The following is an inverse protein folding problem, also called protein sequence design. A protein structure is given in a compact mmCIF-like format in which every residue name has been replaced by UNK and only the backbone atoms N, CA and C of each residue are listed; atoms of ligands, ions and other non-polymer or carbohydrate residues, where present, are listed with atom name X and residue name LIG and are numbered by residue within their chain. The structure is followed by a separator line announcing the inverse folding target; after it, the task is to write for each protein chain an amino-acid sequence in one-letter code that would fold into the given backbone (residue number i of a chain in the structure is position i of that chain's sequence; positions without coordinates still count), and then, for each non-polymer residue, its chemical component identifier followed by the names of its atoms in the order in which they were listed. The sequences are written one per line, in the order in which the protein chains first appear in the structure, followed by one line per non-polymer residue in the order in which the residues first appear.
data_IF_210735092983
#
_entry.id   IF_210735092983
#
_cell.length_a   1.000
_cell.length_b   1.000
_cell.length_c   1.000
_cell.angle_alpha   90.00
_cell.angle_beta   90.00
_cell.angle_gamma   90.00
#
_symmetry.space_group_name_H-M   'P 1'
#
loop_
_entity.id
_entity.type
_entity.pdbx_description
1 polymer ?
#
# COMPACT_ATOMS: atom_id res chain seq x y z
N UNK A 1 48.87 21.47 44.86
CA UNK A 1 47.54 20.42 44.83
C UNK A 1 47.07 19.99 43.74
N UNK A 2 47.67 19.53 42.73
CA UNK A 2 47.50 19.20 41.11
C UNK A 2 46.28 18.50 41.09
N UNK A 3 45.43 19.11 40.43
CA UNK A 3 43.70 19.33 39.93
C UNK A 3 43.84 18.18 39.22
N UNK A 4 43.61 16.55 39.11
CA UNK A 4 43.29 15.73 38.20
C UNK A 4 42.39 16.35 37.43
N UNK A 5 42.52 16.45 35.71
CA UNK A 5 41.45 16.20 35.03
C UNK A 5 40.59 15.44 35.17
N UNK A 6 38.92 15.82 35.04
CA UNK A 6 37.89 14.99 35.40
C UNK A 6 37.85 13.90 34.21
N UNK A 7 38.06 12.40 34.73
CA UNK A 7 37.58 10.99 33.96
C UNK A 7 36.55 11.57 32.63
N UNK A 8 36.68 11.34 31.68
CA UNK A 8 35.79 11.51 30.46
C UNK A 8 34.93 10.25 30.76
N UNK A 9 33.69 10.57 31.32
CA UNK A 9 32.69 9.13 31.29
C UNK A 9 32.68 8.77 29.86
N UNK A 10 33.20 7.70 29.81
CA UNK A 10 32.57 6.49 28.24
C UNK A 10 31.44 6.33 28.61
N UNK A 11 30.89 6.31 27.32
CA UNK A 11 29.17 6.21 26.50
C UNK A 11 29.02 4.95 26.35
N UNK A 12 28.23 4.34 26.58
CA UNK A 12 27.89 2.71 26.31
C UNK A 12 28.41 2.36 24.31
N UNK A 13 27.99 3.48 24.29
CA UNK A 13 27.40 3.36 22.52
C UNK A 13 29.06 3.90 21.91
N UNK A 14 30.05 4.04 22.57
CA UNK A 14 31.31 4.40 21.85
C UNK A 14 31.95 2.93 21.59
N UNK A 15 31.48 2.13 22.57
CA UNK A 15 32.63 0.80 23.00
C UNK A 15 32.29 -0.29 22.05
N UNK A 16 31.52 -0.83 20.78
CA UNK A 16 31.64 -1.32 19.99
C UNK A 16 31.53 -3.21 20.76
N UNK A 17 30.45 -3.13 21.89
CA UNK A 17 31.05 -4.33 22.55
C UNK A 17 29.93 -5.58 21.75
N UNK A 18 30.82 -6.58 21.52
CA UNK A 18 30.26 -8.00 20.69
C UNK A 18 30.19 -8.76 22.17
N UNK A 19 29.01 -9.93 21.22
CA UNK A 19 28.48 -10.73 22.37
C UNK A 19 29.50 -11.70 22.37
N UNK A 20 29.86 -12.45 22.93
CA UNK A 20 31.17 -14.06 23.23
C UNK A 20 30.26 -14.96 23.13
N UNK A 21 30.61 -16.11 22.64
CA UNK A 21 30.43 -16.88 22.18
C UNK A 21 30.50 -18.13 23.53
N UNK A 22 31.49 -17.54 24.12
CA UNK A 22 31.81 -18.57 25.50
C UNK A 22 30.63 -18.13 26.78
N UNK A 23 30.29 -16.99 26.57
CA UNK A 23 28.52 -16.87 27.59
C UNK A 23 27.60 -17.58 27.10
N UNK A 24 27.49 -18.16 26.36
CA UNK A 24 26.70 -19.13 26.14
C UNK A 24 27.03 -20.37 26.78
N UNK A 25 27.69 -21.00 26.90
CA UNK A 25 28.41 -22.13 28.08
C UNK A 25 28.42 -21.57 29.65
N UNK A 26 28.91 -20.72 29.39
CA UNK A 26 29.38 -20.23 30.66
C UNK A 26 28.26 -19.57 31.63
N UNK A 27 27.28 -18.67 30.77
CA UNK A 27 26.26 -18.05 31.64
C UNK A 27 24.70 -18.35 30.70
N UNK A 28 24.71 -19.60 30.44
CA UNK A 28 23.11 -19.88 29.46
C UNK A 28 22.63 -18.78 28.74
N UNK A 29 23.51 -18.02 27.90
CA UNK A 29 22.83 -16.74 27.12
C UNK A 29 23.43 -16.81 25.81
N UNK A 30 22.21 -16.12 25.48
CA UNK A 30 22.27 -15.89 23.47
C UNK A 30 22.22 -15.01 22.75
N UNK A 31 22.67 -14.48 22.14
CA UNK A 31 22.66 -13.25 21.04
C UNK A 31 21.37 -13.24 20.40
N UNK A 32 20.31 -12.59 20.39
CA UNK A 32 18.97 -12.66 20.00
C UNK A 32 18.32 -11.12 19.21
N UNK A 33 18.63 -10.58 17.99
CA UNK A 33 18.44 -9.28 17.78
C UNK A 33 19.21 -8.82 17.93
N UNK A 34 20.66 -8.61 18.20
CA UNK A 34 21.72 -7.77 19.02
C UNK A 34 21.90 -7.63 20.33
N UNK A 35 20.64 -8.56 20.93
CA UNK A 35 20.06 -8.09 22.65
C UNK A 35 20.39 -9.75 22.88
N UNK A 36 21.59 -9.70 24.32
CA UNK A 36 21.61 -11.18 25.21
C UNK A 36 20.36 -11.39 25.57
N UNK A 37 19.74 -12.42 25.95
CA UNK A 37 18.85 -13.31 26.59
C UNK A 37 19.25 -14.35 27.16
N UNK A 38 18.67 -14.31 28.34
CA UNK A 38 19.05 -15.36 29.03
C UNK A 38 18.05 -16.73 28.46
N UNK A 39 18.83 -17.88 28.73
CA UNK A 39 18.29 -18.99 28.16
C UNK A 39 17.56 -19.89 28.84
N UNK A 40 17.35 -19.74 29.88
CA UNK A 40 16.79 -20.25 31.06
C UNK A 40 14.99 -19.62 31.46
N UNK A 41 15.42 -18.19 31.81
CA UNK A 41 14.08 -17.46 32.15
C UNK A 41 13.99 -16.46 30.96
N UNK A 42 14.57 -16.46 30.15
CA UNK A 42 14.45 -15.92 28.57
C UNK A 42 14.10 -14.30 28.56
N UNK A 43 14.87 -13.56 29.92
CA UNK A 43 14.78 -12.19 30.44
C UNK A 43 15.94 -11.57 29.20
N UNK A 44 16.06 -10.48 29.02
CA UNK A 44 16.75 -9.64 28.17
C UNK A 44 17.60 -8.76 28.90
N UNK A 45 18.79 -8.85 28.66
CA UNK A 45 19.85 -7.46 29.42
C UNK A 45 20.06 -6.75 28.59
N UNK A 46 19.69 -5.45 28.96
CA UNK A 46 19.66 -4.39 28.19
C UNK A 46 21.09 -4.01 27.83
N UNK A 47 21.95 -4.09 28.44
CA UNK A 47 23.69 -3.40 28.15
C UNK A 47 24.41 -5.12 28.33
N UNK A 48 24.73 -4.99 27.15
CA UNK A 48 25.78 -5.93 26.50
C UNK A 48 27.47 -6.20 26.93
N UNK A 49 26.95 -6.05 28.84
CA UNK A 49 28.21 -6.26 29.45
C UNK A 49 28.68 -7.79 30.10
N UNK A 50 29.50 -8.74 29.89
CA UNK A 50 30.03 -9.56 30.82
C UNK A 50 29.41 -9.87 32.17
N UNK A 51 29.99 -8.34 32.95
CA UNK A 51 29.42 -8.08 34.26
C UNK A 51 27.47 -8.55 34.48
N UNK A 52 26.86 -8.08 33.77
CA UNK A 52 25.49 -8.10 33.39
C UNK A 52 24.89 -9.32 33.14
N UNK A 53 25.56 -9.81 32.88
CA UNK A 53 25.26 -11.30 31.85
C UNK A 53 25.69 -12.23 32.97
N UNK A 54 26.89 -12.27 33.54
CA UNK A 54 27.47 -12.86 34.91
C UNK A 54 26.39 -12.90 36.04
N UNK A 55 26.22 -11.33 36.39
CA UNK A 55 25.24 -11.30 37.61
C UNK A 55 24.09 -12.07 37.34
N UNK A 56 23.26 -11.94 36.45
CA UNK A 56 22.06 -12.09 36.05
C UNK A 56 22.56 -13.75 36.46
N UNK A 57 23.02 -14.68 36.18
CA UNK A 57 23.40 -15.97 35.82
C UNK A 57 22.93 -16.61 37.38
N UNK A 58 24.12 -15.82 37.91
CA UNK A 58 24.70 -15.73 39.43
C UNK A 58 23.35 -15.32 40.73
N UNK A 59 23.01 -14.69 40.32
CA UNK A 59 21.62 -13.76 41.07
C UNK A 59 20.35 -14.91 41.11
N UNK A 60 20.13 -15.77 39.59
CA UNK A 60 19.31 -16.31 39.36
C UNK A 60 19.50 -17.77 39.11
N UNK A 61 20.43 -18.12 38.90
CA UNK A 61 20.45 -19.70 38.22
C UNK A 61 21.80 -20.38 38.68
N UNK A 62 22.30 -20.03 39.38
CA UNK A 62 23.70 -20.43 39.63
C UNK A 62 23.60 -21.84 40.83
N UNK A 63 21.95 -21.58 41.51
CA UNK A 63 22.23 -22.45 42.23
C UNK A 63 21.59 -23.83 41.94
N UNK A 64 20.55 -23.75 40.47
CA UNK A 64 20.24 -24.80 39.23
C UNK A 64 21.31 -25.53 38.81
N UNK A 65 22.02 -24.49 38.32
CA UNK A 65 22.68 -24.97 36.82
C UNK A 65 24.25 -24.49 37.12
N UNK A 66 24.90 -24.64 38.32
CA UNK A 66 26.32 -24.28 38.62
C UNK A 66 27.27 -25.57 38.72
N UNK A 67 26.00 -26.88 38.85
CA UNK A 67 26.42 -28.32 38.74
C UNK A 67 26.89 -29.06 37.86
N UNK A 68 26.37 -28.35 36.65
CA UNK A 68 26.68 -28.96 35.62
C UNK A 68 27.94 -28.45 35.02
N UNK A 69 28.81 -29.24 34.57
CA UNK A 69 30.13 -29.23 33.44
C UNK A 69 29.89 -29.60 32.58
N UNK A 70 31.36 -29.42 31.60
CA UNK A 70 31.83 -30.33 30.40
C UNK A 70 30.77 -30.54 29.27
N UNK A 71 30.20 -31.67 29.20
CA UNK A 71 29.59 -32.19 27.62
C UNK A 71 28.09 -32.16 28.51
N UNK A 72 28.01 -32.51 29.45
CA UNK A 72 26.52 -32.16 30.24
C UNK A 72 25.80 -30.94 30.40
N UNK A 73 27.16 -29.90 30.60
CA UNK A 73 26.71 -28.26 30.18
C UNK A 73 26.26 -28.12 29.05
N UNK A 74 27.31 -28.18 28.24
CA UNK A 74 26.92 -28.02 26.44
C UNK A 74 25.46 -28.70 26.31
N UNK A 75 25.33 -29.84 26.10
CA UNK A 75 23.95 -30.56 26.22
C UNK A 75 22.32 -29.73 26.81
N UNK A 76 22.80 -29.21 27.63
CA UNK A 76 21.85 -28.27 28.77
C UNK A 76 21.67 -26.67 27.84
N UNK A 77 22.52 -26.65 27.30
CA UNK A 77 22.78 -25.40 26.55
C UNK A 77 22.06 -25.71 25.33
N UNK A 78 22.66 -26.68 24.39
CA UNK A 78 21.57 -26.81 23.17
C UNK A 78 20.07 -27.16 23.35
N UNK A 79 19.84 -27.76 24.42
CA UNK A 79 18.49 -28.24 24.42
C UNK A 79 17.84 -26.83 24.68
N UNK A 80 18.28 -26.21 26.12
CA UNK A 80 17.31 -25.03 25.74
C UNK A 80 17.48 -23.88 24.05
N UNK A 81 18.90 -23.84 24.31
CA UNK A 81 18.88 -23.03 22.66
C UNK A 81 17.83 -23.90 21.40
N UNK A 82 17.60 -25.40 22.05
CA UNK A 82 16.20 -25.46 20.68
C UNK A 82 14.91 -25.53 21.13
N UNK A 83 15.10 -25.05 22.65
CA UNK A 83 13.76 -24.92 22.98
C UNK A 83 13.08 -23.60 22.81
N UNK A 84 14.23 -22.47 22.85
CA UNK A 84 13.70 -21.34 21.95
C UNK A 84 13.90 -21.05 21.21
N UNK A 85 14.52 -21.91 20.14
CA UNK A 85 13.93 -21.61 18.82
C UNK A 85 12.86 -22.09 18.45
N UNK A 86 12.82 -23.31 18.47
CA UNK A 86 11.23 -23.88 18.59
C UNK A 86 10.17 -22.83 18.90
N UNK A 87 9.69 -22.22 20.32
CA UNK A 87 9.22 -21.14 20.08
C UNK A 87 9.12 -20.18 19.55
N UNK A 88 10.47 -19.61 18.90
CA UNK A 88 10.47 -18.50 18.02
C UNK A 88 9.81 -18.91 16.79
N UNK A 89 10.21 -20.02 16.42
CA UNK A 89 9.31 -20.80 14.90
C UNK A 89 7.94 -20.99 15.14
N UNK A 90 7.43 -21.30 16.32
CA UNK A 90 6.00 -21.12 16.43
C UNK A 90 5.06 -19.65 15.89
N UNK A 91 5.87 -18.37 16.58
CA UNK A 91 5.38 -17.31 15.74
C UNK A 91 5.86 -16.86 14.73
N UNK A 92 7.08 -16.91 14.34
CA UNK A 92 7.22 -17.08 12.70
C UNK A 92 6.14 -17.81 11.74
N UNK A 93 6.03 -18.70 11.93
CA UNK A 93 4.69 -19.41 11.07
C UNK A 93 3.28 -18.78 11.56
N UNK A 94 3.09 -18.58 12.43
CA UNK A 94 1.99 -18.03 12.73
C UNK A 94 1.79 -16.73 11.90
N UNK A 95 3.23 -15.74 12.14
CA UNK A 95 3.28 -14.34 10.94
C UNK A 95 3.00 -15.17 9.82
N UNK A 96 3.78 -15.88 9.04
CA UNK A 96 3.45 -16.53 7.92
C UNK A 96 2.21 -16.84 7.27
N UNK A 97 1.39 -17.49 8.59
CA UNK A 97 -0.35 -17.88 7.77
C UNK A 97 -1.01 -16.90 8.18
N UNK A 98 -0.65 -15.71 8.72
CA UNK A 98 -1.15 -14.71 8.86
C UNK A 98 -1.47 -13.89 7.56
N UNK A 99 0.24 -13.14 6.68
CA UNK A 99 0.58 -12.89 5.84
C UNK A 99 0.02 -12.98 4.62
N UNK A 100 -0.24 -14.42 4.85
CA UNK A 100 -0.65 -15.36 3.62
C UNK A 100 -2.15 -15.36 3.17
N UNK A 101 -2.53 -14.89 4.60
CA UNK A 101 -4.13 -14.85 4.69
C UNK A 101 -4.66 -13.14 4.47
N UNK A 102 -3.81 -12.09 4.67
CA UNK A 102 -3.66 -10.70 4.43
C UNK A 102 -3.40 -10.76 2.45
N UNK A 103 -2.31 -11.24 2.20
CA UNK A 103 -2.52 -11.58 0.21
C UNK A 103 -3.51 -12.15 -0.11
N UNK A 104 -4.65 -13.10 0.02
CA UNK A 104 -4.89 -13.41 -0.73
C UNK A 104 -6.51 -12.79 0.12
N UNK A 105 -6.45 -11.99 0.35
CA UNK A 105 -7.70 -10.60 1.03
C UNK A 105 -7.45 -10.40 -0.12
N UNK A 106 -6.61 -9.53 -0.59
CA UNK A 106 -6.23 -8.06 -1.20
C UNK A 106 -6.32 -8.95 -2.95
N UNK A 107 -5.42 -9.98 -3.43
CA UNK A 107 -6.09 -10.79 -4.73
C UNK A 107 -7.69 -10.90 -4.64
N UNK A 108 -8.40 -11.83 -3.61
CA UNK A 108 -9.88 -11.12 -4.06
C UNK A 108 -10.56 -10.07 -4.11
N UNK A 109 -10.13 -9.31 -3.31
CA UNK A 109 -10.65 -7.76 -3.40
C UNK A 109 -10.21 -7.41 -4.83
N UNK A 110 -8.94 -7.39 -5.27
CA UNK A 110 -9.19 -6.85 -6.75
C UNK A 110 -9.77 -7.70 -7.64
N UNK A 111 -9.62 -9.25 -7.59
CA UNK A 111 -10.55 -9.97 -8.39
C UNK A 111 -12.14 -9.18 -8.20
N UNK A 112 -12.88 -9.26 -7.04
CA UNK A 112 -14.40 -8.66 -7.30
C UNK A 112 -14.28 -6.91 -7.81
N UNK A 113 -13.34 -5.83 -7.42
CA UNK A 113 -13.20 -4.98 -8.50
C UNK A 113 -13.02 -4.81 -9.93
N UNK A 114 -12.84 -5.72 -10.49
CA UNK A 114 -12.22 -5.52 -11.79
C UNK A 114 -13.35 -6.59 -12.52
N UNK A 115 -14.35 -7.27 -11.24
CA UNK A 115 -15.38 -7.96 -12.11
C UNK A 115 -16.61 -6.60 -11.62
N UNK A 116 -16.46 -5.86 -11.43
CA UNK A 116 -17.29 -4.57 -10.97
C UNK A 116 -18.56 -5.02 -10.04
N UNK A 117 -18.05 -6.00 -9.06
CA UNK A 117 -18.95 -6.33 -7.83
C UNK A 117 -19.34 -5.91 -6.69
N UNK A 118 -20.37 -5.92 -6.10
CA UNK A 118 -20.70 -5.48 -4.66
C UNK A 118 -19.69 -5.63 -3.63
N UNK A 119 -19.27 -4.58 -2.75
CA UNK A 119 -18.50 -5.07 -1.65
C UNK A 119 -19.00 -6.40 -1.04
N UNK A 120 -20.13 -6.71 -0.76
CA UNK A 120 -20.74 -7.16 -0.06
C UNK A 120 -20.54 -8.82 -0.36
N UNK A 121 -20.14 -9.17 -1.68
CA UNK A 121 -20.15 -10.52 -2.77
C UNK A 121 -18.65 -10.97 -1.76
N UNK A 122 -17.68 -10.40 -1.01
CA UNK A 122 -16.32 -11.26 -0.68
C UNK A 122 -17.02 -11.86 0.17
N UNK A 123 -18.36 -11.63 1.20
CA UNK A 123 -18.65 -13.04 2.26
C UNK A 123 -19.32 -14.01 1.51
N UNK A 124 -19.66 -13.89 0.76
CA UNK A 124 -20.64 -15.08 -0.46
C UNK A 124 -19.31 -15.65 -0.71
N UNK A 125 -17.99 -15.03 -1.54
CA UNK A 125 -17.14 -16.32 -1.79
C UNK A 125 -15.74 -16.69 -0.77
N UNK A 126 -16.37 -15.81 0.52
CA UNK A 126 -15.32 -16.83 1.76
C UNK A 126 -16.82 -18.01 2.08
N UNK A 127 -17.66 -17.73 1.98
CA UNK A 127 -18.99 -18.84 2.55
C UNK A 127 -18.66 -20.34 1.28
N UNK A 128 -18.35 -19.74 0.05
CA UNK A 128 -18.32 -20.81 -0.87
C UNK A 128 -17.01 -21.46 -0.98
N UNK A 129 -15.79 -20.53 -0.85
CA UNK A 129 -14.45 -21.74 0.01
C UNK A 129 -14.87 -22.26 0.93
N UNK A 130 -15.21 -21.90 2.33
CA UNK A 130 -15.56 -22.88 3.23
C UNK A 130 -15.99 -24.01 3.28
N UNK A 131 -17.09 -23.74 2.56
CA UNK A 131 -18.20 -25.17 1.91
C UNK A 131 -17.26 -26.10 1.30
N UNK A 132 -16.84 -25.39 0.39
CA UNK A 132 -15.50 -26.38 -0.78
C UNK A 132 -14.49 -27.32 -0.30
N UNK A 133 -14.21 -26.08 0.61
CA UNK A 133 -12.72 -26.87 1.48
C UNK A 133 -13.42 -28.09 2.83
N UNK A 134 -14.86 -27.82 3.05
CA UNK A 134 -15.17 -28.95 4.59
C UNK A 134 -15.34 -30.29 3.23
N UNK A 135 -15.42 -30.39 1.98
CA UNK A 135 -15.15 -31.57 1.21
C UNK A 135 -14.27 -32.18 1.03
N UNK A 136 -13.76 -30.84 0.11
CA UNK A 136 -11.98 -31.15 -0.67
C UNK A 136 -10.88 -31.46 0.11
N UNK A 137 -10.67 -30.29 1.66
CA UNK A 137 -9.46 -30.38 2.33
C UNK A 137 -9.70 -29.67 3.66
N UNK A 138 -10.48 -30.23 4.20
CA UNK A 138 -10.63 -29.81 5.68
C UNK A 138 -9.63 -29.46 6.59
N UNK A 139 -8.51 -30.26 6.34
CA UNK A 139 -7.25 -29.52 6.89
C UNK A 139 -6.81 -28.74 7.02
N UNK A 140 -7.55 -27.46 6.02
CA UNK A 140 -6.94 -26.26 5.34
C UNK A 140 -8.34 -25.02 5.64
N UNK A 141 -9.02 -25.94 6.10
CA UNK A 141 -10.82 -24.65 6.22
C UNK A 141 -10.36 -23.39 7.06
N UNK A 142 -9.77 -24.51 8.19
CA UNK A 142 -9.20 -23.27 9.11
C UNK A 142 -8.44 -22.38 8.44
N UNK A 143 -7.16 -21.85 7.39
CA UNK A 143 -6.47 -21.49 7.21
C UNK A 143 -7.59 -20.01 6.32
N UNK A 144 -8.56 -20.71 5.53
CA UNK A 144 -9.43 -20.17 4.99
C UNK A 144 -10.21 -19.28 5.49
N UNK A 145 -10.57 -19.83 6.70
CA UNK A 145 -11.76 -19.09 7.79
C UNK A 145 -11.06 -17.57 8.61
N UNK A 146 -9.69 -17.65 8.04
CA UNK A 146 -8.31 -16.80 8.73
C UNK A 146 -8.96 -15.45 7.73
N UNK A 147 -9.27 -15.45 6.52
CA UNK A 147 -9.28 -14.61 5.51
C UNK A 147 -10.14 -13.68 5.47
N UNK A 148 -9.90 -12.22 5.80
CA UNK A 148 -10.80 -11.45 6.21
C UNK A 148 -11.51 -10.42 4.74
N UNK A 149 -13.04 -11.04 4.30
CA UNK A 149 -13.28 -10.62 3.35
C UNK A 149 -14.73 -10.10 3.60
N UNK A 150 -15.21 -9.32 4.44
CA UNK A 150 -16.21 -8.33 4.92
C UNK A 150 -16.23 -7.11 3.89
N UNK A 151 -17.36 -6.56 3.69
CA UNK A 151 -17.53 -6.01 2.96
C UNK A 151 -16.51 -4.51 3.22
N UNK A 152 -16.25 -4.13 4.28
CA UNK A 152 -15.61 -3.23 4.81
C UNK A 152 -14.05 -3.46 4.49
N UNK A 153 -13.21 -4.38 4.91
CA UNK A 153 -12.60 -5.40 4.64
C UNK A 153 -12.26 -4.71 3.39
N UNK A 154 -13.06 -5.95 2.13
CA UNK A 154 -12.87 -5.63 1.08
C UNK A 154 -12.62 -3.55 0.28
N UNK A 155 -13.31 -3.03 0.84
CA UNK A 155 -13.72 -1.77 0.05
C UNK A 155 -12.58 -1.32 0.40
N UNK A 156 -12.09 -1.53 1.74
CA UNK A 156 -10.62 -0.78 2.29
C UNK A 156 -9.34 -1.52 1.78
N UNK A 157 -8.99 -2.48 1.33
CA UNK A 157 -8.38 -3.21 0.55
C UNK A 157 -8.11 -2.70 -1.29
N UNK A 158 -9.37 -2.65 -1.26
CA UNK A 158 -9.41 -1.83 -3.14
C UNK A 158 -9.05 -0.46 -2.58
N UNK A 159 -9.47 0.36 -2.07
CA UNK A 159 -8.83 1.86 -1.28
C UNK A 159 -7.62 1.94 -1.10
N UNK A 160 -6.74 0.88 -0.72
CA UNK A 160 -5.03 0.32 -0.54
C UNK A 160 -4.89 1.04 -2.11
N UNK A 161 -5.28 -0.50 -2.57
CA UNK A 161 -4.93 -0.99 -4.07
C UNK A 161 -4.86 0.54 -5.35
N UNK A 162 -6.20 1.30 -4.81
CA UNK A 162 -6.35 2.51 -6.01
C UNK A 162 -5.81 3.27 -5.25
N UNK A 163 -4.84 3.66 -3.79
CA UNK A 163 -4.21 4.61 -3.51
C UNK A 163 -3.04 4.26 -3.94
N UNK A 164 -2.46 3.10 -3.74
CA UNK A 164 -0.83 2.60 -4.33
C UNK A 164 -1.00 2.89 -6.23
N UNK A 165 -1.52 2.84 -6.85
CA UNK A 165 -2.11 2.43 -8.59
C UNK A 165 -1.91 4.12 -8.41
N UNK A 166 -2.19 5.07 -7.46
CA UNK A 166 -2.58 6.67 -7.79
C UNK A 166 -1.32 6.75 -7.67
N UNK A 167 -0.42 6.68 -6.61
CA UNK A 167 0.91 7.14 -6.21
C UNK A 167 1.80 7.14 -7.09
N UNK A 168 1.82 5.22 -7.92
CA UNK A 168 2.50 4.94 -8.96
C UNK A 168 2.04 5.75 -10.38
N UNK A 169 1.00 6.64 -10.67
CA UNK A 169 0.90 6.93 -11.69
C UNK A 169 1.20 8.39 -11.24
N UNK A 170 1.14 9.55 -10.50
CA UNK A 170 1.87 10.17 -10.14
C UNK A 170 3.17 10.23 -10.25
N UNK A 171 3.72 9.52 -9.93
CA UNK A 171 5.28 9.08 -9.58
C UNK A 171 5.69 9.46 -11.40
N UNK A 172 5.32 8.64 -11.90
CA UNK A 172 5.47 8.60 -13.84
C UNK A 172 5.24 10.09 -14.47
N UNK A 173 3.52 10.81 -13.73
CA UNK A 173 3.55 12.00 -13.92
C UNK A 173 4.42 13.06 -14.35
N UNK A 174 5.14 12.61 -12.78
CA UNK A 174 6.53 13.97 -12.52
C UNK A 174 7.71 13.71 -13.76
N UNK A 175 7.86 12.89 -14.07
CA UNK A 175 8.91 12.52 -15.39
C UNK A 175 8.35 11.99 -16.81
N UNK A 176 7.16 12.43 -17.29
CA UNK A 176 6.37 12.88 -18.38
C UNK A 176 7.01 13.54 -19.65
N UNK A 177 7.42 13.62 -20.56
CA UNK A 177 8.21 14.57 -21.03
C UNK A 177 7.25 15.68 -22.21
N UNK A 178 5.88 14.63 -22.34
CA UNK A 178 4.88 15.97 -22.94
C UNK A 178 3.63 14.64 -22.77
N UNK A 179 2.50 15.48 -22.34
CA UNK A 179 1.22 14.97 -21.89
C UNK A 179 0.07 15.58 -22.17
N UNK A 180 -0.76 14.80 -22.57
CA UNK A 180 -2.74 14.81 -23.08
C UNK A 180 -3.41 15.04 -22.07
N UNK A 181 -4.51 16.36 -21.88
CA UNK A 181 -5.66 16.20 -20.52
C UNK A 181 -6.84 16.16 -21.97
N UNK A 182 -7.46 15.00 -21.47
CA UNK A 182 -9.10 15.00 -22.02
C UNK A 182 -10.24 15.13 -20.75
N UNK A 183 -11.39 15.76 -20.91
CA UNK A 183 -12.45 15.57 -19.88
C UNK A 183 -13.69 15.65 -20.57
N UNK A 184 -14.09 14.57 -19.71
CA UNK A 184 -15.35 14.05 -20.36
C UNK A 184 -16.22 14.22 -18.79
N UNK A 185 -17.36 14.74 -19.06
CA UNK A 185 -18.80 15.05 -18.14
C UNK A 185 -19.97 14.08 -18.81
N UNK A 186 -20.23 13.22 -17.86
CA UNK A 186 -21.20 12.26 -17.79
C UNK A 186 -22.79 12.79 -16.49
N UNK A 187 -23.54 12.63 -16.66
CA UNK A 187 -24.46 12.61 -15.34
C UNK A 187 -24.57 10.93 -14.51
N UNK A 188 -24.76 11.05 -13.46
CA UNK A 188 -25.09 10.18 -12.89
C UNK A 188 -26.43 9.56 -12.50
N UNK A 189 -27.37 8.50 -12.47
CA UNK A 189 -28.41 8.30 -11.88
C UNK A 189 -29.21 9.40 -11.13
N UNK A 190 -28.89 10.24 -10.17
CA UNK A 190 -28.63 11.15 -9.29
C UNK A 190 -28.56 12.33 -10.13
N UNK A 191 -28.39 12.70 -11.11
CA UNK A 191 -28.66 13.59 -11.90
C UNK A 191 -27.19 15.26 -11.72
N UNK A 192 -26.26 14.43 -11.18
CA UNK A 192 -25.16 14.71 -10.86
C UNK A 192 -24.05 14.39 -11.81
N UNK A 193 -23.48 15.69 -12.28
CA UNK A 193 -22.50 15.76 -12.95
C UNK A 193 -21.11 15.17 -12.92
N UNK A 194 -20.75 14.25 -13.56
CA UNK A 194 -19.17 13.65 -13.03
C UNK A 194 -18.46 13.95 -14.10
N UNK A 195 -17.11 14.90 -13.92
CA UNK A 195 -16.23 15.14 -14.56
C UNK A 195 -15.26 14.12 -14.25
N UNK A 196 -14.74 13.15 -16.09
CA UNK A 196 -13.73 12.20 -15.57
C UNK A 196 -12.60 13.28 -16.23
N UNK A 197 -11.71 12.95 -15.93
CA UNK A 197 -9.89 13.31 -16.41
C UNK A 197 -8.86 12.43 -16.82
N UNK A 198 -8.95 12.45 -18.11
CA UNK A 198 -7.61 11.41 -18.53
C UNK A 198 -6.29 11.95 -18.71
N UNK A 199 -5.18 10.90 -18.75
CA UNK A 199 -4.11 11.84 -18.75
C UNK A 199 -3.21 10.74 -20.07
N UNK A 200 -2.95 11.21 -20.78
CA UNK A 200 -2.30 10.71 -22.12
C UNK A 200 -1.08 11.05 -22.15
N UNK A 201 0.22 10.92 -21.71
CA UNK A 201 1.06 11.04 -21.61
C UNK A 201 2.46 10.32 -22.36
N UNK A 202 3.69 10.70 -22.63
CA UNK A 202 4.80 10.17 -23.59
C UNK A 202 6.41 10.41 -22.24
N UNK A 203 6.61 9.43 -21.87
CA UNK A 203 7.89 9.56 -20.90
C UNK A 203 9.56 9.77 -21.34
N UNK A 204 10.00 10.00 -21.33
CA UNK A 204 11.62 10.35 -21.80
C UNK A 204 12.23 9.04 -22.62
N UNK A 205 11.45 7.88 -22.45
CA UNK A 205 11.66 6.38 -22.66
C UNK A 205 11.06 6.33 -23.81
N UNK A 206 10.07 7.18 -24.33
CA UNK A 206 9.28 6.81 -25.29
C UNK A 206 7.34 5.87 -24.98
N UNK A 207 7.54 5.69 -23.51
CA UNK A 207 6.47 4.74 -23.15
C UNK A 207 5.30 5.57 -23.17
N UNK A 208 4.23 5.70 -23.89
CA UNK A 208 2.54 5.83 -23.85
C UNK A 208 2.23 5.55 -22.25
N UNK A 209 1.44 6.67 -21.57
CA UNK A 209 0.73 6.17 -20.84
C UNK A 209 -0.40 7.05 -21.46
N UNK A 210 -1.66 6.17 -20.93
CA UNK A 210 -3.12 6.92 -20.78
C UNK A 210 -4.17 6.28 -19.70
N UNK A 211 -4.29 6.96 -18.90
CA UNK A 211 -4.78 6.51 -17.72
C UNK A 211 -5.77 7.80 -17.49
N UNK A 212 -6.98 7.05 -16.66
CA UNK A 212 -7.51 8.44 -15.64
C UNK A 212 -7.02 8.71 -14.61
N UNK A 213 -7.05 9.73 -14.22
CA UNK A 213 -6.41 10.99 -13.19
C UNK A 213 -7.22 10.85 -12.11
N UNK A 214 -8.71 11.04 -12.74
CA UNK A 214 -9.42 11.73 -12.01
C UNK A 214 -10.99 11.79 -11.92
N UNK A 215 -11.87 11.09 -11.32
CA UNK A 215 -13.09 11.37 -11.33
C UNK A 215 -13.72 12.35 -10.09
N UNK A 216 -14.49 13.39 -10.59
CA UNK A 216 -14.78 14.51 -9.78
C UNK A 216 -16.22 14.74 -9.75
N UNK A 217 -17.23 14.47 -8.86
CA UNK A 217 -18.75 14.79 -9.05
C UNK A 217 -19.07 16.85 -8.71
N UNK A 218 -19.53 17.27 -9.98
CA UNK A 218 -19.85 18.60 -9.91
C UNK A 218 -20.94 18.69 -8.91
N UNK A 219 -20.78 19.72 -7.80
CA UNK A 219 -21.98 19.83 -7.15
C UNK A 219 -22.91 21.25 -7.63
N UNK A 220 -23.82 21.53 -8.27
CA UNK A 220 -24.68 22.37 -8.46
C UNK A 220 -24.29 23.16 -10.19
N UNK A 221 -23.08 23.72 -10.30
CA UNK A 221 -22.74 23.93 -11.34
C UNK A 221 -21.77 23.32 -12.28
N UNK A 222 -21.50 23.13 -14.00
CA UNK A 222 -20.71 22.99 -14.56
C UNK A 222 -20.06 23.88 -15.71
N UNK A 223 -19.77 24.96 -15.07
CA UNK A 223 -19.33 25.87 -15.52
C UNK A 223 -17.75 25.40 -15.78
N UNK A 224 -17.30 26.28 -17.11
CA UNK A 224 -16.16 26.20 -17.69
C UNK A 224 -15.27 26.53 -16.95
N UNK A 225 -15.45 27.70 -16.21
CA UNK A 225 -14.61 28.00 -14.93
C UNK A 225 -14.19 27.01 -13.51
N UNK A 226 -15.42 26.02 -13.32
CA UNK A 226 -15.35 25.50 -12.30
C UNK A 226 -14.68 23.99 -12.42
N UNK A 227 -15.08 23.49 -14.28
CA UNK A 227 -14.17 22.40 -14.68
C UNK A 227 -12.96 22.95 -15.09
N UNK A 228 -12.42 24.58 -15.48
CA UNK A 228 -10.75 24.56 -14.83
C UNK A 228 -10.51 24.48 -13.80
N UNK A 229 -11.36 24.83 -12.86
CA UNK A 229 -10.62 25.11 -11.26
C UNK A 229 -10.26 23.26 -10.98
N UNK A 230 -11.55 22.25 -11.30
CA UNK A 230 -10.92 21.03 -10.99
C UNK A 230 -10.27 20.13 -11.94
N UNK A 231 -9.96 20.93 -12.84
CA UNK A 231 -8.18 20.93 -13.52
C UNK A 231 -7.05 21.11 -12.79
N UNK A 232 -6.90 22.37 -12.65
CA UNK A 232 -6.15 22.87 -11.85
C UNK A 232 -5.54 22.28 -10.48
N UNK A 233 -6.81 21.94 -9.49
CA UNK A 233 -6.32 21.05 -8.87
C UNK A 233 -5.56 19.83 -8.66
N UNK A 234 -6.43 19.06 -9.66
CA UNK A 234 -5.76 17.60 -10.15
C UNK A 234 -4.29 17.58 -10.57
N UNK A 235 -4.01 18.82 -11.39
CA UNK A 235 -2.87 18.82 -11.92
C UNK A 235 -1.72 18.83 -10.87
N UNK A 236 -1.84 19.68 -9.57
CA UNK A 236 -1.41 19.85 -8.70
C UNK A 236 -1.28 18.67 -8.01
N UNK A 237 -2.22 18.27 -7.62
CA UNK A 237 -2.48 16.76 -6.57
C UNK A 237 -1.29 15.59 -7.35
N UNK A 238 -1.53 15.63 -8.43
CA UNK A 238 -0.82 14.58 -9.53
C UNK A 238 1.03 15.07 -9.87
N UNK A 239 1.41 16.06 -9.58
CA UNK A 239 2.64 16.83 -9.56
C UNK A 239 3.01 16.90 -11.34
N UNK A 240 1.61 17.09 -12.05
CA UNK A 240 1.98 17.20 -13.51
C UNK A 240 2.34 18.42 -13.70
N UNK A 241 3.64 19.16 -14.07
CA UNK A 241 4.33 20.25 -14.87
C UNK A 241 3.19 21.27 -16.39
N UNK A 242 2.51 21.56 -16.09
CA UNK A 242 1.91 22.48 -16.53
C UNK A 242 2.81 23.18 -17.94
N UNK A 243 3.62 22.84 -17.66
CA UNK A 243 4.72 23.55 -18.62
C UNK A 243 4.82 22.51 -20.37
N UNK A 244 4.62 21.11 -19.62
CA UNK A 244 4.74 19.65 -20.13
C UNK A 244 3.72 19.84 -21.00
N UNK A 245 2.12 20.42 -20.48
CA UNK A 245 0.94 19.86 -20.89
C UNK A 245 0.93 20.55 -22.94
N UNK A 246 0.61 19.49 -23.53
CA UNK A 246 0.35 19.39 -24.75
C UNK A 246 -0.65 19.35 -25.39
N UNK A 247 -2.05 20.06 -25.02
CA UNK A 247 -3.06 19.61 -25.81
C UNK A 247 -4.27 21.19 -24.93
N UNK A 248 -4.59 21.88 -26.16
CA UNK A 248 -5.62 22.83 -26.24
C UNK A 248 -6.49 21.66 -27.37
N UNK A 249 -7.30 21.00 -27.24
CA UNK A 249 -8.80 20.46 -27.91
C UNK A 249 -9.55 19.78 -27.16
N UNK A 250 -10.91 20.46 -26.92
CA UNK A 250 -11.78 19.93 -26.25
C UNK A 250 -12.96 19.47 -27.19
N UNK A 251 -11.70 18.78 -28.42
CA UNK A 251 -12.83 17.65 -29.52
C UNK A 251 -12.75 16.75 -29.95
N UNK A 252 -11.38 16.36 -29.86
CA UNK A 252 -10.87 15.25 -30.69
C UNK A 252 -10.82 13.77 -30.16
N UNK A 253 -11.46 13.38 -29.11
CA UNK A 253 -11.16 12.03 -28.41
C UNK A 253 -12.34 11.19 -29.00
N UNK A 254 -13.83 11.91 -29.49
CA UNK A 254 -15.26 11.07 -29.75
C UNK A 254 -14.76 10.45 -31.55
N UNK A 255 -13.81 10.74 -32.20
CA UNK A 255 -13.57 10.11 -33.78
C UNK A 255 -12.99 8.80 -33.68
N UNK A 256 -11.71 8.22 -32.52
CA UNK A 256 -11.22 7.42 -33.22
C UNK A 256 -11.39 5.71 -32.61
N UNK A 257 -12.86 5.94 -31.74
CA UNK A 257 -13.40 4.39 -31.65
C UNK A 257 -14.86 4.06 -32.49
N UNK A 258 -14.89 4.47 -33.70
CA UNK A 258 -16.11 4.12 -34.59
C UNK A 258 -16.08 2.58 -34.77
N UNK A 259 -14.77 1.47 -34.80
CA UNK A 259 -14.79 0.39 -35.13
C UNK A 259 -14.46 -0.62 -34.15
N UNK A 260 -15.47 -1.08 -33.49
CA UNK A 260 -16.16 -2.29 -33.00
C UNK A 260 -17.14 -2.08 -31.78
N UNK A 261 -18.28 -2.36 -32.32
CA UNK A 261 -19.09 -2.42 -31.38
C UNK A 261 -19.95 -3.34 -32.80
N UNK A 262 -19.83 -4.61 -32.92
CA UNK A 262 -20.98 -5.44 -33.64
C UNK A 262 -22.27 -5.16 -33.55
N UNK A 263 -23.45 -4.72 -34.34
CA UNK A 263 -24.85 -4.82 -34.45
C UNK A 263 -25.77 -5.45 -32.99
N UNK A 264 -26.29 -4.53 -32.85
CA UNK A 264 -27.39 -5.71 -32.02
C UNK A 264 -28.66 -4.21 -32.28
N UNK A 265 -29.52 -4.73 -32.99
CA UNK A 265 -30.89 -4.16 -33.38
C UNK A 265 -31.85 -3.49 -32.15
N UNK A 266 -31.73 -2.16 -32.67
CA UNK A 266 -32.80 -1.84 -31.54
C UNK A 266 -34.29 -1.67 -32.51
N UNK A 267 -35.30 -1.99 -32.13
CA UNK A 267 -36.56 -2.04 -32.67
C UNK A 267 -37.11 -0.89 -32.42
N UNK A 268 -37.43 -0.23 -33.27
CA UNK A 268 -38.52 0.76 -33.59
C UNK A 268 -39.79 1.09 -32.50
N UNK A 269 -39.69 1.85 -31.51
CA UNK A 269 -41.38 2.23 -31.62
C UNK A 269 -41.32 3.83 -31.57
N UNK A 270 -42.40 3.95 -32.20
CA UNK A 270 -42.73 5.00 -32.36
C UNK A 270 -43.33 5.63 -31.41
N UNK A 271 -43.13 6.83 -31.35
CA UNK A 271 -44.13 7.49 -29.98
C UNK A 271 -43.29 9.32 -30.06
N UNK A 272 -44.43 9.84 -30.05
CA UNK A 272 -44.52 11.70 -30.34
C UNK A 272 -43.82 12.29 -29.25
N UNK A 273 -43.50 13.48 -29.56
CA UNK A 273 -42.99 15.02 -29.22
C UNK A 273 -41.42 15.48 -29.45
N UNK A 274 -42.08 16.45 -30.16
CA UNK A 274 -40.97 17.37 -30.78
C UNK A 274 -39.84 18.13 -30.29
N UNK A 275 -38.76 18.02 -30.60
CA UNK A 275 -37.15 18.84 -29.74
C UNK A 275 -37.06 20.00 -30.48
N UNK A 276 -37.66 20.83 -30.17
CA UNK A 276 -36.78 22.19 -31.42
C UNK A 276 -35.64 22.17 -31.53
N UNK A 277 -35.68 22.20 -33.11
CA UNK A 277 -33.93 23.13 -33.06
C UNK A 277 -33.63 24.29 -32.39
N UNK A 278 -32.75 24.77 -32.54
CA UNK A 278 -32.28 26.25 -31.65
C UNK A 278 -31.83 26.42 -30.51
N UNK A 279 -30.39 26.25 -30.48
CA UNK A 279 -29.10 27.04 -29.73
C UNK A 279 -27.80 26.66 -30.50
N UNK A 280 -27.14 27.05 -31.84
CA UNK A 280 -25.80 26.33 -31.86
C UNK A 280 -24.90 28.24 -31.90
N UNK A 281 -24.81 28.10 -29.69
CA UNK A 281 -24.00 29.54 -30.22
C UNK A 281 -22.81 28.86 -30.41
N UNK A 282 -22.30 29.47 -31.53
CA UNK A 282 -20.85 29.74 -32.13
C UNK A 282 -20.16 30.44 -31.55
N UNK A 283 -18.90 30.32 -30.52
CA UNK A 283 -18.84 31.38 -29.15
C UNK A 283 -16.96 31.47 -30.03
N UNK A 284 -16.69 32.97 -30.88
CA UNK A 284 -15.88 33.12 -31.77
C UNK A 284 -14.97 33.71 -30.52
N UNK A 285 -13.79 33.38 -30.25
CA UNK A 285 -12.27 33.44 -29.47
C UNK A 285 -12.10 34.39 -29.94
N UNK A 286 -11.50 35.58 -28.98
CA UNK A 286 -10.61 36.69 -29.62
C UNK A 286 -9.19 36.30 -29.73
N UNK A 287 -8.67 36.92 -30.69
CA UNK A 287 -7.64 36.62 -30.59
C UNK A 287 -5.99 36.81 -29.64
N UNK A 288 -5.34 36.08 -29.76
CA UNK A 288 -4.16 36.12 -28.64
C UNK A 288 -3.67 37.82 -28.45
N UNK A 289 -4.12 37.79 -27.20
CA UNK A 289 -3.53 39.42 -26.77
C UNK A 289 -2.12 38.76 -25.71
N UNK A 290 -0.83 39.62 -25.80
CA UNK A 290 0.20 39.00 -25.04
C UNK A 290 0.13 38.47 -23.62
N UNK A 291 1.23 37.75 -23.21
CA UNK A 291 0.97 36.89 -21.94
C UNK A 291 1.48 38.40 -20.98
N UNK A 292 0.46 38.11 -20.11
CA UNK A 292 0.66 38.72 -18.90
C UNK A 292 1.32 38.41 -17.55
N UNK A 293 2.35 38.36 -17.33
CA UNK A 293 3.13 37.54 -16.16
C UNK A 293 2.23 37.68 -14.87
N UNK A 294 2.09 36.23 -14.65
CA UNK A 294 1.27 35.53 -13.12
C UNK A 294 2.51 35.94 -12.23
N UNK A 295 2.27 36.60 -10.96
CA UNK A 295 3.15 36.71 -10.11
C UNK A 295 3.74 35.40 -9.27
N UNK A 296 5.28 34.81 -8.95
CA UNK A 296 5.10 33.78 -8.07
C UNK A 296 4.90 33.99 -6.42
N UNK A 297 4.52 33.09 -6.23
CA UNK A 297 4.43 32.75 -4.19
C UNK A 297 4.22 31.44 -4.35
#
# INVERSE_FOLDING_TARGET
MSISKPAVKRKVGDEHRQFQEKWETDYCFVEHRGIPTCLICTEKVAVLKEYNIRRHYLTRHAEEYAKYQGDEREARVAKLKTCLLRQQDFFKKANKESDAAVEASYVVSEMNAKAGKSFKEGEFIKNCMLQVASIVCPENKGRLSNISLSANTVAERISELSGNIYDQLCEKGKHVHAYSVALDESTNVTDTAQLAIYVRGVDDTFEMMEKLLKVTPMHGHTTAQDIFRQLCDTNVDAGLPWKKCRNNNQRSAINDREHKWTRGTCSKKTGRGGCGKDRCSTLHYPSAGPLQQMPEV
#
